data_IF_884877316403
#
_entry.id   IF_884877316403
#
_cell.length_a   1.000
_cell.length_b   1.000
_cell.length_c   1.000
_cell.angle_alpha   90.00
_cell.angle_beta   90.00
_cell.angle_gamma   90.00
#
_symmetry.space_group_name_H-M   'P 1'
#
loop_
_entity.id
_entity.type
_entity.pdbx_description
1 polymer ?
#
# COMPACT_ATOMS: atom_id res chain seq x y z
N UNK A 1 3.68 -1.55 -12.66
CA UNK A 1 4.22 -3.04 -12.96
C UNK A 1 2.06 -3.12 -12.90
N UNK A 2 1.15 -2.72 -12.59
CA UNK A 2 0.06 -3.05 -12.89
C UNK A 2 -0.99 -1.52 -13.29
N UNK A 3 -1.81 -1.63 -14.32
CA UNK A 3 -2.51 -0.79 -15.08
C UNK A 3 -3.99 -0.36 -14.30
N UNK A 4 -4.09 1.30 -13.89
CA UNK A 4 -5.37 0.97 -12.63
C UNK A 4 -5.82 2.69 -13.06
N UNK A 5 -7.50 2.98 -13.23
CA UNK A 5 -7.97 4.20 -13.25
C UNK A 5 -8.64 4.85 -11.61
N UNK A 6 -8.90 4.23 -10.79
CA UNK A 6 -9.41 4.78 -9.59
C UNK A 6 -8.96 4.80 -8.38
N UNK A 7 -7.74 4.29 -8.35
CA UNK A 7 -6.72 4.67 -7.16
C UNK A 7 -5.66 4.17 -7.22
N UNK A 8 -3.99 5.07 -7.03
CA UNK A 8 -2.46 4.55 -7.10
C UNK A 8 -2.66 4.01 -5.85
N UNK A 9 -1.74 2.76 -5.87
CA UNK A 9 -1.00 1.93 -4.82
C UNK A 9 0.55 2.03 -5.07
N UNK A 10 0.72 2.83 -4.32
CA UNK A 10 2.66 2.98 -4.11
C UNK A 10 3.18 2.35 -3.27
N UNK A 11 3.77 1.56 -3.76
CA UNK A 11 4.98 0.79 -2.46
C UNK A 11 6.30 0.47 -3.12
N UNK A 12 7.21 -0.26 -2.25
CA UNK A 12 8.59 -0.41 -2.65
C UNK A 12 8.69 -2.14 -2.30
N UNK A 13 9.62 -2.82 -2.80
CA UNK A 13 10.05 -3.89 -2.24
C UNK A 13 9.19 -5.33 -2.38
N UNK A 14 8.88 -5.89 -1.06
CA UNK A 14 8.10 -6.96 -0.59
C UNK A 14 6.31 -6.48 -0.79
N UNK A 15 6.18 -5.06 -0.40
CA UNK A 15 4.98 -4.70 -0.14
C UNK A 15 4.36 -4.75 -1.62
N UNK A 16 5.39 -4.72 -2.54
CA UNK A 16 4.62 -4.18 -4.02
C UNK A 16 3.71 -5.79 -4.26
N UNK A 17 4.26 -6.79 -3.77
CA UNK A 17 3.69 -8.01 -4.04
C UNK A 17 2.11 -8.30 -3.01
N UNK A 18 2.47 -7.87 -1.83
CA UNK A 18 0.95 -7.27 -1.20
C UNK A 18 -0.09 -6.24 -1.98
N UNK A 19 0.68 -5.44 -2.59
CA UNK A 19 -0.23 -4.50 -3.27
C UNK A 19 -1.06 -5.03 -4.43
N UNK A 20 -0.11 -5.73 -5.51
CA UNK A 20 -0.41 -6.82 -6.29
C UNK A 20 -1.96 -7.65 -6.13
N UNK A 21 -1.70 -8.66 -4.65
CA UNK A 21 -2.61 -9.31 -4.20
C UNK A 21 -3.97 -8.49 -4.00
N UNK A 22 -3.51 -7.08 -3.40
CA UNK A 22 -4.96 -6.54 -2.89
C UNK A 22 -5.49 -5.88 -3.88
N UNK A 23 -5.02 -5.75 -5.00
CA UNK A 23 -5.25 -5.20 -6.30
C UNK A 23 -6.68 -6.36 -6.95
N UNK A 24 -5.89 -7.23 -7.41
CA UNK A 24 -6.88 -8.55 -7.61
C UNK A 24 -7.50 -9.30 -6.16
N UNK A 25 -7.51 -8.77 -5.28
CA UNK A 25 -9.37 -8.73 -4.10
C UNK A 25 -10.26 -7.30 -4.71
N UNK A 26 -9.58 -6.09 -4.58
CA UNK A 26 -10.05 -4.91 -5.17
C UNK A 26 -11.09 -4.98 -6.52
N UNK A 27 -10.26 -5.74 -7.69
CA UNK A 27 -11.27 -5.99 -8.63
C UNK A 27 -12.86 -6.72 -8.68
N UNK A 28 -12.84 -7.64 -7.60
CA UNK A 28 -14.16 -8.12 -6.85
C UNK A 28 -15.14 -7.22 -6.65
N UNK A 29 -14.41 -5.89 -6.30
CA UNK A 29 -15.35 -4.99 -5.49
C UNK A 29 -15.53 -3.83 -6.54
N UNK A 30 -15.18 -3.98 -7.63
CA UNK A 30 -15.41 -2.76 -8.99
C UNK A 30 -14.19 -1.69 -8.66
N UNK A 31 -12.80 -1.88 -8.30
CA UNK A 31 -12.13 -0.61 -8.10
C UNK A 31 -10.70 -1.34 -8.81
N UNK A 32 -10.49 -0.75 -9.81
CA UNK A 32 -9.33 -0.71 -10.51
C UNK A 32 -7.80 -0.02 -10.11
N UNK A 33 -6.97 -0.92 -9.29
CA UNK A 33 -5.66 0.09 -8.84
C UNK A 33 -4.61 -0.19 -9.73
N UNK A 34 -4.02 0.58 -9.67
CA UNK A 34 -3.11 0.82 -10.16
C UNK A 34 -1.67 0.77 -9.56
N UNK A 35 -0.89 -0.27 -9.46
CA UNK A 35 -0.11 -0.43 -8.71
C UNK A 35 1.60 0.10 -9.09
N UNK A 36 2.03 1.07 -8.52
CA UNK A 36 3.58 1.41 -8.49
C UNK A 36 4.70 0.81 -7.69
N UNK A 37 5.83 0.20 -8.50
CA UNK A 37 6.38 -0.18 -7.22
C UNK A 37 7.78 0.74 -7.66
N UNK A 38 8.27 1.46 -6.87
CA UNK A 38 9.61 2.66 -6.07
C UNK A 38 10.86 1.96 -5.99
N UNK A 39 11.46 1.83 -7.52
CA UNK A 39 11.95 0.67 -7.54
C UNK A 39 13.43 1.40 -6.80
N UNK A 40 13.63 2.84 -6.89
CA UNK A 40 14.64 3.58 -6.62
C UNK A 40 14.14 4.94 -5.80
N UNK A 41 14.84 4.74 -4.84
CA UNK A 41 14.30 5.66 -3.63
C UNK A 41 15.35 7.07 -3.58
N UNK A 42 16.43 7.08 -4.43
CA UNK A 42 17.57 7.91 -4.31
C UNK A 42 18.03 7.88 -5.88
N UNK A 43 17.68 8.54 -6.91
CA UNK A 43 16.41 9.76 -6.80
C UNK A 43 15.19 8.83 -7.08
N UNK A 44 13.74 9.45 -6.57
CA UNK A 44 12.44 8.68 -6.72
C UNK A 44 12.06 9.49 -8.11
N UNK A 45 11.68 8.73 -8.65
CA UNK A 45 10.81 8.58 -9.99
C UNK A 45 9.19 9.24 -9.95
N UNK A 46 9.37 10.56 -9.21
CA UNK A 46 8.12 11.72 -9.19
C UNK A 46 7.13 11.74 -9.98
N UNK A 47 7.67 11.79 -11.28
CA UNK A 47 6.98 12.28 -12.73
C UNK A 47 6.37 10.91 -12.86
N UNK A 48 6.95 10.03 -12.72
CA UNK A 48 5.69 8.62 -12.94
C UNK A 48 4.56 8.41 -11.85
N UNK A 49 5.03 9.20 -10.16
CA UNK A 49 4.15 9.36 -9.13
C UNK A 49 2.97 10.01 -10.16
N UNK A 50 3.69 11.27 -10.49
CA UNK A 50 2.56 12.49 -10.25
C UNK A 50 1.83 12.34 -11.64
N UNK A 51 2.04 11.44 -12.53
CA UNK A 51 1.34 11.00 -13.71
C UNK A 51 0.33 9.98 -13.35
N UNK A 52 0.63 9.33 -12.59
CA UNK A 52 -0.61 8.35 -11.98
C UNK A 52 -1.39 8.70 -11.04
N UNK A 53 -1.25 9.66 -9.88
CA UNK A 53 -1.93 10.28 -9.24
C UNK A 53 -2.96 11.24 -9.61
N UNK A 54 -2.27 12.17 -10.52
CA UNK A 54 -3.09 12.98 -11.35
C UNK A 54 -4.22 12.09 -11.80
N UNK A 55 -4.09 10.77 -12.63
CA UNK A 55 -5.44 10.02 -13.38
C UNK A 55 -5.89 9.37 -12.37
N UNK A 56 -6.05 9.25 -11.10
CA UNK A 56 -6.62 8.16 -10.32
C UNK A 56 -6.92 9.10 -9.44
N UNK A 57 -6.45 10.28 -9.11
CA UNK A 57 -6.74 11.50 -7.92
C UNK A 57 -6.98 10.79 -7.08
N UNK A 58 -6.39 9.65 -6.33
CA UNK A 58 -6.50 9.23 -4.93
C UNK A 58 -5.19 8.27 -4.85
N UNK A 59 -4.22 8.21 -3.75
CA UNK A 59 -3.30 7.20 -3.47
C UNK A 59 -3.25 6.75 -2.42
N UNK A 60 -2.83 5.16 -2.20
CA UNK A 60 -2.15 4.61 -0.59
C UNK A 60 -0.86 4.24 -0.85
N UNK A 61 0.01 5.11 -0.07
CA UNK A 61 1.46 4.57 0.03
C UNK A 61 1.51 3.23 1.14
N UNK A 62 1.89 2.32 0.22
CA UNK A 62 2.30 1.47 1.61
C UNK A 62 3.78 1.01 2.03
N UNK A 63 3.79 0.69 2.82
CA UNK A 63 5.79 1.04 3.41
C UNK A 63 5.84 -0.27 4.60
N UNK A 64 6.79 -1.09 4.43
CA UNK A 64 7.13 -2.04 6.03
C UNK A 64 7.95 -1.29 6.83
N UNK A 65 8.20 0.48 6.94
CA UNK A 65 8.28 1.20 8.11
C UNK A 65 7.79 1.76 8.42
N UNK A 66 7.98 2.54 9.65
CA UNK A 66 7.10 3.43 9.63
C UNK A 66 6.79 5.09 9.72
N UNK A 67 5.98 5.76 8.79
CA UNK A 67 5.98 6.82 8.53
C UNK A 67 6.24 7.57 9.06
N UNK A 68 7.15 8.33 10.30
CA UNK A 68 7.60 9.09 10.55
C UNK A 68 8.85 9.21 10.42
N UNK A 69 9.68 10.23 9.50
CA UNK A 69 10.63 10.56 8.64
C UNK A 69 10.63 9.96 7.77
N UNK A 70 10.00 8.84 7.40
CA UNK A 70 9.76 7.88 6.16
C UNK A 70 9.54 8.33 5.16
N UNK A 71 9.96 7.63 3.61
CA UNK A 71 10.24 7.74 2.38
C UNK A 71 8.44 8.07 2.17
N UNK A 72 7.79 7.15 2.83
CA UNK A 72 6.21 7.26 2.68
C UNK A 72 5.62 8.40 2.41
N UNK A 73 6.61 9.44 3.94
CA UNK A 73 5.73 10.78 4.35
C UNK A 73 6.36 11.79 3.48
N UNK A 74 7.41 11.33 2.85
CA UNK A 74 8.15 12.35 1.89
C UNK A 74 7.07 12.52 0.56
N UNK A 75 6.77 11.47 -0.13
CA UNK A 75 6.17 10.98 -1.31
C UNK A 75 5.08 11.33 -1.32
N UNK A 76 4.24 11.40 -0.13
CA UNK A 76 2.96 12.14 0.77
C UNK A 76 2.83 13.40 0.12
N UNK A 77 3.97 13.98 1.06
CA UNK A 77 3.93 15.72 1.26
C UNK A 77 4.69 16.53 -0.16
N UNK A 78 5.07 15.35 -1.28
CA UNK A 78 4.83 15.61 -2.74
C UNK A 78 3.95 15.31 -3.19
N UNK A 79 2.96 14.41 -3.51
CA UNK A 79 1.91 14.97 -3.85
C UNK A 79 0.92 15.82 -3.24
N UNK A 80 0.72 16.46 -1.74
CA UNK A 80 0.29 16.97 -1.35
C UNK A 80 0.58 18.75 -1.78
N UNK A 81 1.84 18.84 -2.64
CA UNK A 81 2.66 20.16 -2.77
C UNK A 81 2.07 20.14 -4.42
N UNK A 82 1.90 19.51 -5.24
CA UNK A 82 1.64 19.35 -6.63
C UNK A 82 0.41 19.02 -7.12
N UNK A 83 -0.38 17.92 -6.56
CA UNK A 83 -1.53 17.95 -7.23
C UNK A 83 -2.94 18.16 -6.77
N UNK A 84 -3.11 18.98 -7.35
CA UNK A 84 -4.51 19.68 -6.82
C UNK A 84 -5.63 18.73 -6.77
N UNK A 85 -7.20 19.16 -6.56
CA UNK A 85 -7.92 18.29 -6.88
C UNK A 85 -7.92 16.70 -6.34
N UNK A 86 -7.52 16.63 -5.31
CA UNK A 86 -7.56 15.04 -5.01
C UNK A 86 -8.66 14.81 -4.18
N UNK A 87 -9.21 13.44 -5.01
CA UNK A 87 -10.72 13.06 -5.04
C UNK A 87 -11.27 12.62 -2.91
N UNK A 88 -9.47 12.07 -2.75
CA UNK A 88 -9.52 11.33 -1.02
C UNK A 88 -7.88 12.35 -0.60
N UNK A 89 -8.10 11.92 0.65
CA UNK A 89 -7.04 12.23 1.29
C UNK A 89 -5.71 11.87 0.61
N UNK A 90 -4.72 11.67 0.67
CA UNK A 90 -3.60 10.41 0.43
C UNK A 90 -3.32 9.87 2.02
N UNK A 91 -3.19 8.80 1.56
CA UNK A 91 -2.76 7.77 3.13
C UNK A 91 -1.57 6.82 2.50
N UNK A 92 -0.98 6.78 3.93
CA UNK A 92 -0.19 5.90 4.24
C UNK A 92 -0.45 5.36 5.14
N UNK A 93 -0.04 3.70 4.72
CA UNK A 93 -0.25 2.60 5.47
C UNK A 93 1.21 1.88 5.61
N UNK A 94 1.85 2.10 7.04
CA UNK A 94 3.33 2.13 7.44
C UNK A 94 2.90 0.86 8.49
N UNK A 95 4.02 0.80 8.99
CA UNK A 95 3.98 0.17 10.51
C UNK A 95 3.92 0.86 11.51
N UNK A 96 3.34 0.29 13.07
CA UNK A 96 3.03 1.49 14.26
C UNK A 96 4.40 2.15 14.41
N UNK A 97 4.42 3.31 14.81
CA UNK A 97 5.63 4.16 15.43
C UNK A 97 6.07 3.42 16.63
N UNK A 98 6.62 2.41 16.87
CA UNK A 98 7.09 1.76 18.09
C UNK A 98 8.46 0.86 17.78
N UNK A 99 8.97 0.28 18.63
CA UNK A 99 10.55 -0.64 18.30
C UNK A 99 9.91 -2.25 17.73
N UNK A 100 10.14 -2.52 16.71
CA UNK A 100 9.87 -3.89 16.09
C UNK A 100 9.94 -5.19 17.13
N UNK A 101 8.50 -6.05 17.55
CA UNK A 101 8.94 -6.47 18.75
C UNK A 101 9.10 -7.54 17.94
N UNK A 102 10.02 -8.81 18.71
CA UNK A 102 10.66 -10.27 19.20
C UNK A 102 9.71 -11.25 19.19
N UNK A 103 8.51 -11.02 20.10
CA UNK A 103 8.17 -12.13 20.29
C UNK A 103 6.81 -12.25 19.02
N UNK A 104 6.64 -13.25 18.45
CA UNK A 104 6.18 -13.90 17.48
C UNK A 104 4.55 -13.94 17.99
N UNK A 105 4.24 -13.11 19.21
CA UNK A 105 2.87 -13.09 19.11
C UNK A 105 2.04 -11.78 18.81
N UNK A 106 3.36 -10.60 19.49
CA UNK A 106 3.18 -9.29 19.19
C UNK A 106 3.29 -8.94 17.81
N UNK A 107 3.34 -9.98 17.20
CA UNK A 107 3.58 -9.54 15.56
C UNK A 107 2.32 -9.52 14.65
N UNK A 108 1.43 -10.44 15.12
CA UNK A 108 0.09 -10.25 14.72
C UNK A 108 -0.90 -9.07 14.56
N UNK A 109 -0.96 -8.33 13.15
CA UNK A 109 -0.99 -7.54 12.91
C UNK A 109 -0.08 -6.30 12.71
N UNK A 110 0.77 -6.25 13.18
CA UNK A 110 2.14 -5.59 13.23
C UNK A 110 2.43 -5.08 12.12
N UNK A 111 2.32 -6.04 10.41
CA UNK A 111 3.16 -5.69 9.48
C UNK A 111 1.44 -5.66 8.85
N UNK A 112 1.57 -5.05 7.97
CA UNK A 112 0.50 -4.74 6.69
C UNK A 112 0.46 -5.95 5.68
N UNK A 113 -0.80 -6.23 5.42
CA UNK A 113 -0.88 -7.32 4.68
C UNK A 113 -1.98 -6.88 3.32
N UNK A 114 -2.25 -7.66 2.36
CA UNK A 114 -2.72 -7.30 0.83
C UNK A 114 -4.62 -7.29 1.28
N UNK A 115 -4.66 -8.07 2.73
CA UNK A 115 -6.02 -7.96 3.48
C UNK A 115 -6.39 -6.11 4.02
N UNK A 116 -5.24 -5.65 4.59
CA UNK A 116 -5.22 -4.15 5.37
C UNK A 116 -4.91 -3.50 4.26
N UNK A 117 -4.18 -3.51 3.30
CA UNK A 117 -4.57 -3.11 2.07
C UNK A 117 -6.05 -2.66 1.71
N UNK A 118 -6.79 -3.66 1.14
CA UNK A 118 -7.51 -3.86 0.51
C UNK A 118 -9.07 -3.46 1.40
N UNK A 119 -8.85 -3.27 2.71
CA UNK A 119 -9.39 -3.31 3.86
C UNK A 119 -9.67 -1.17 4.00
N UNK A 120 -8.22 -1.18 3.78
CA UNK A 120 -8.05 0.48 3.42
C UNK A 120 -8.52 1.44 2.67
N UNK A 121 -8.54 0.57 1.38
CA UNK A 121 -9.06 1.36 0.16
C UNK A 121 -10.21 1.18 -0.25
N UNK A 122 -11.24 -0.01 0.88
CA UNK A 122 -12.74 -0.21 0.60
C UNK A 122 -13.08 1.23 1.83
N UNK A 123 -12.16 1.63 2.79
CA UNK A 123 -12.51 2.58 3.82
C UNK A 123 -12.70 4.02 2.93
N UNK A 124 -11.32 3.98 2.26
CA UNK A 124 -11.22 5.50 1.54
C UNK A 124 -12.35 5.51 0.54
N UNK A 125 -13.10 4.19 -0.14
CA UNK A 125 -14.35 4.29 -1.33
C UNK A 125 -15.55 4.12 -0.41
N UNK A 126 -15.53 4.45 1.20
CA UNK A 126 -16.45 4.70 1.83
C UNK A 126 -17.47 3.41 1.81
N UNK A 127 -16.87 2.18 1.24
CA UNK A 127 -17.50 0.60 1.39
C UNK A 127 -17.81 0.28 2.89
N UNK A 128 -18.62 0.23 3.33
CA UNK A 128 -18.94 -0.83 4.48
C UNK A 128 -18.61 -2.03 4.13
N UNK A 129 -17.44 -2.63 3.99
CA UNK A 129 -17.18 -3.82 3.92
C UNK A 129 -15.95 -4.02 4.31
N UNK A 130 -15.94 -5.45 4.81
CA UNK A 130 -14.89 -5.89 5.58
C UNK A 130 -13.98 -7.19 4.64
N UNK A 131 -12.47 -7.14 4.27
CA UNK A 131 -12.08 -8.69 3.46
C UNK A 131 -11.68 -9.04 4.91
N UNK A 132 -11.71 -10.20 5.16
CA UNK A 132 -11.27 -11.00 6.52
C UNK A 132 -10.23 -12.25 6.13
N UNK A 133 -8.98 -12.30 6.18
CA UNK A 133 -7.84 -13.17 6.10
C UNK A 133 -8.26 -14.59 6.98
N UNK A 134 -9.17 -15.78 5.81
CA UNK A 134 -10.07 -16.64 6.72
C UNK A 134 -8.49 -17.17 6.82
N UNK A 135 -7.33 -17.44 6.51
CA UNK A 135 -6.12 -18.24 6.30
C UNK A 135 -5.15 -17.50 7.79
N UNK A 136 -5.25 -17.39 8.51
CA UNK A 136 -3.61 -16.71 9.34
C UNK A 136 -2.86 -17.25 8.91
N UNK A 137 -2.08 -16.66 8.12
CA UNK A 137 -0.59 -16.83 8.11
C UNK A 137 -0.17 -16.43 9.30
N UNK A 138 1.36 -16.97 9.23
CA UNK A 138 1.80 -16.71 10.02
C UNK A 138 2.76 -14.96 9.82
N UNK A 139 2.55 -14.58 10.87
CA UNK A 139 3.08 -12.52 10.59
C UNK A 139 4.25 -12.23 9.42
N UNK A 140 5.67 -13.56 10.20
CA UNK A 140 6.98 -13.23 9.49
C UNK A 140 7.19 -14.20 8.48
N UNK A 141 5.83 -14.62 7.76
CA UNK A 141 6.86 -15.91 6.88
C UNK A 141 5.68 -15.20 5.48
N UNK A 142 6.03 -14.42 4.70
CA UNK A 142 5.70 -14.55 2.80
C UNK A 142 4.70 -15.76 2.88
N UNK A 143 3.29 -15.12 2.42
CA UNK A 143 2.42 -16.04 2.31
C UNK A 143 2.63 -17.42 1.16
N UNK A 144 1.92 -18.43 1.11
CA UNK A 144 2.02 -19.23 -0.27
C UNK A 144 2.38 -19.26 -1.65
N UNK A 145 2.05 -17.54 -1.52
CA UNK A 145 2.09 -17.21 -2.64
C UNK A 145 3.58 -16.37 -3.52
N UNK A 146 4.41 -16.16 -2.15
CA UNK A 146 5.77 -16.05 -2.53
C UNK A 146 6.67 -17.38 -2.83
N UNK A 147 6.94 -16.78 -4.27
CA UNK A 147 7.83 -17.92 -4.41
C UNK A 147 9.56 -17.53 -4.61
N UNK A 148 10.01 -16.73 -3.82
CA UNK A 148 11.08 -16.08 -3.98
C UNK A 148 12.20 -16.64 -3.57
N UNK A 149 13.53 -15.65 -3.50
CA UNK A 149 14.89 -16.53 -3.68
C UNK A 149 15.39 -16.82 -2.14
N UNK A 150 14.52 -17.13 -1.51
CA UNK A 150 14.92 -17.54 0.26
C UNK A 150 14.58 -18.59 0.56
#
# INVERSE_FOLDING_TARGET
IKKGRDITLVSFSYMVLECIEAAKILEKYNISCEVIDVRTISPIDFKTLEKSVLKTKRALITDTSNSFCGISSTISNFFYSKIDNLLNKIEILSMPFCPEPTSYRLLDGFYNDRYDISNRVLQMFKKNIKVINKNKIKPDIPGDWFKGPF
#
